data_IF_949714061349
#
_entry.id   IF_949714061349
#
_cell.length_a   1.000
_cell.length_b   1.000
_cell.length_c   1.000
_cell.angle_alpha   90.00
_cell.angle_beta   90.00
_cell.angle_gamma   90.00
#
_symmetry.space_group_name_H-M   'P 1'
#
loop_
_entity.id
_entity.type
_entity.pdbx_description
1 polymer ?
#
# COMPACT_ATOMS: atom_id res chain seq x y z
N UNK A 1 -78.46 -54.43 7.19
CA UNK A 1 -77.04 -53.69 7.71
C UNK A 1 -77.10 -52.29 7.08
N UNK A 2 -76.33 -51.25 8.14
CA UNK A 2 -76.04 -50.29 7.69
C UNK A 2 -74.62 -50.25 6.97
N UNK A 3 -74.53 -49.46 6.03
CA UNK A 3 -72.69 -49.51 5.66
C UNK A 3 -72.74 -47.71 5.74
N UNK A 4 -71.19 -47.35 6.23
CA UNK A 4 -70.52 -45.90 6.17
C UNK A 4 -69.21 -46.08 5.99
N UNK A 5 -68.46 -44.98 5.17
CA UNK A 5 -67.17 -44.80 5.23
C UNK A 5 -66.89 -44.43 6.25
N UNK A 6 -65.72 -44.52 6.62
CA UNK A 6 -64.64 -43.80 7.75
C UNK A 6 -63.26 -43.28 7.11
N UNK A 7 -62.91 -42.63 6.82
CA UNK A 7 -61.56 -41.97 6.29
C UNK A 7 -60.38 -41.21 7.35
N UNK A 8 -59.31 -40.50 7.08
CA UNK A 8 -58.52 -40.22 7.52
C UNK A 8 -58.97 -39.12 8.49
N UNK A 9 -59.58 -38.11 6.98
CA UNK A 9 -59.91 -36.93 6.65
C UNK A 9 -61.24 -36.75 7.53
N UNK A 10 -62.04 -37.87 7.83
CA UNK A 10 -63.45 -37.47 8.29
C UNK A 10 -64.45 -37.30 7.20
N UNK A 11 -64.18 -37.31 6.29
CA UNK A 11 -65.09 -37.07 5.25
C UNK A 11 -65.24 -38.53 3.67
N UNK A 12 -65.81 -38.61 2.95
CA UNK A 12 -65.65 -39.46 1.81
C UNK A 12 -64.79 -39.79 1.08
N UNK A 13 -63.50 -38.88 1.22
CA UNK A 13 -62.52 -38.99 0.23
C UNK A 13 -61.26 -39.17 1.05
N UNK A 14 -60.57 -39.93 -0.13
CA UNK A 14 -59.36 -40.56 0.21
C UNK A 14 -58.10 -40.01 -1.17
N UNK A 15 -56.88 -39.62 -0.99
CA UNK A 15 -55.97 -39.84 -1.79
C UNK A 15 -55.23 -40.67 -1.97
N UNK A 16 -55.04 -41.25 -3.29
CA UNK A 16 -54.02 -42.52 -3.88
C UNK A 16 -52.99 -42.37 -3.12
N UNK A 17 -52.82 -43.59 -2.89
CA UNK A 17 -51.57 -44.43 -2.12
C UNK A 17 -50.62 -42.88 -0.60
N UNK A 18 -51.89 -42.50 -0.18
CA UNK A 18 -51.79 -41.80 1.29
C UNK A 18 -52.16 -42.18 2.27
N UNK A 19 -53.23 -42.63 2.22
CA UNK A 19 -54.01 -43.42 3.55
C UNK A 19 -55.13 -44.54 3.10
N UNK A 20 -55.57 -45.27 3.74
CA UNK A 20 -56.45 -45.97 3.90
C UNK A 20 -57.93 -45.59 4.10
N UNK A 21 -58.75 -46.17 3.50
CA UNK A 21 -60.65 -45.95 3.64
C UNK A 21 -61.06 -46.91 4.35
N UNK A 22 -61.87 -46.71 5.25
CA UNK A 22 -62.39 -48.17 5.95
C UNK A 22 -64.35 -48.01 5.23
N UNK A 23 -65.02 -49.31 5.00
CA UNK A 23 -65.97 -49.05 4.63
C UNK A 23 -66.76 -50.24 6.65
N UNK A 24 -67.59 -49.50 6.90
CA UNK A 24 -67.69 -50.05 8.08
C UNK A 24 -69.42 -50.22 7.76
N UNK A 25 -69.66 -51.41 8.13
CA UNK A 25 -70.64 -52.53 8.35
C UNK A 25 -71.37 -52.86 9.63
N UNK A 26 -72.66 -52.43 10.12
CA UNK A 26 -73.59 -52.96 11.43
C UNK A 26 -74.48 -53.14 10.96
N UNK A 27 -74.49 -54.39 11.89
CA UNK A 27 -75.97 -55.14 12.00
C UNK A 27 -77.21 -54.60 13.48
N UNK A 28 -77.90 -54.79 13.27
CA UNK A 28 -78.67 -54.51 14.46
C UNK A 28 -79.01 -55.81 15.81
N UNK A 29 -78.99 -56.83 14.65
CA UNK A 29 -79.34 -58.36 15.77
C UNK A 29 -77.82 -59.54 15.41
N UNK A 30 -77.16 -59.33 16.50
CA UNK A 30 -76.08 -60.00 17.03
C UNK A 30 -75.89 -61.65 16.64
N UNK A 31 -77.29 -62.10 16.53
CA UNK A 31 -77.98 -63.47 17.18
C UNK A 31 -77.23 -64.66 15.91
N UNK A 32 -76.53 -65.39 15.28
CA UNK A 32 -75.63 -66.32 15.05
C UNK A 32 -74.68 -65.82 13.43
N UNK A 33 -74.73 -66.70 13.01
CA UNK A 33 -73.79 -65.82 11.83
C UNK A 33 -74.25 -65.17 10.68
N UNK A 34 -74.00 -64.71 9.90
CA UNK A 34 -74.30 -63.57 8.90
C UNK A 34 -73.37 -63.69 8.05
N UNK A 35 -73.36 -64.00 6.72
CA UNK A 35 -72.67 -63.34 5.50
C UNK A 35 -73.59 -62.46 4.49
N UNK A 36 -72.82 -61.39 4.36
CA UNK A 36 -74.15 -60.33 3.63
C UNK A 36 -72.95 -60.01 2.11
N UNK A 37 -73.65 -60.18 1.39
CA UNK A 37 -73.08 -60.05 -0.14
C UNK A 37 -73.62 -58.00 -0.75
N UNK A 38 -72.16 -57.77 -0.73
CA UNK A 38 -72.63 -55.86 -1.43
C UNK A 38 -71.79 -56.16 -3.00
N UNK A 39 -72.69 -54.79 -3.78
CA UNK A 39 -72.46 -54.66 -5.02
C UNK A 39 -70.96 -53.75 -5.24
N UNK A 40 -70.45 -53.69 -5.95
CA UNK A 40 -69.34 -52.50 -5.96
C UNK A 40 -69.76 -52.11 -7.24
N UNK A 41 -69.79 -50.74 -7.64
CA UNK A 41 -69.84 -49.70 -8.61
C UNK A 41 -69.50 -48.40 -8.58
N UNK A 42 -69.50 -47.67 -9.58
CA UNK A 42 -68.88 -46.45 -9.48
C UNK A 42 -67.96 -46.68 -10.60
N UNK A 43 -67.30 -45.86 -10.75
CA UNK A 43 -65.74 -45.42 -12.22
C UNK A 43 -64.53 -46.21 -11.89
N UNK A 44 -64.50 -46.70 -10.24
CA UNK A 44 -63.39 -47.33 -9.75
C UNK A 44 -63.09 -48.93 -9.95
N UNK A 45 -62.50 -49.09 -10.58
CA UNK A 45 -62.03 -50.67 -10.46
C UNK A 45 -61.49 -51.43 -9.84
N UNK A 46 -62.01 -52.22 -9.18
CA UNK A 46 -61.28 -53.21 -8.37
C UNK A 46 -60.34 -54.23 -8.72
N UNK A 47 -59.15 -53.81 -7.89
CA UNK A 47 -57.96 -54.54 -8.52
C UNK A 47 -56.51 -53.38 -8.87
N UNK A 48 -57.26 -52.13 -9.89
CA UNK A 48 -56.76 -51.20 -10.12
C UNK A 48 -56.31 -49.94 -9.51
N UNK A 49 -57.84 -49.27 -8.84
CA UNK A 49 -57.62 -47.76 -8.74
C UNK A 49 -57.47 -48.28 -7.36
N UNK A 50 -57.55 -49.31 -6.40
CA UNK A 50 -57.59 -50.05 -5.01
C UNK A 50 -57.85 -51.59 -4.86
N UNK A 51 -56.44 -51.68 -4.02
CA UNK A 51 -56.10 -53.22 -3.98
C UNK A 51 -57.55 -54.13 -4.04
N UNK A 52 -57.55 -55.37 -4.46
CA UNK A 52 -58.82 -56.17 -4.58
C UNK A 52 -59.25 -56.34 -3.18
N UNK A 53 -60.40 -55.98 -3.34
CA UNK A 53 -61.73 -56.54 -2.13
C UNK A 53 -62.45 -57.42 -2.23
N UNK A 54 -63.38 -58.35 -1.19
CA UNK A 54 -64.20 -59.10 -1.32
C UNK A 54 -65.57 -58.25 -1.73
N UNK A 55 -66.63 -59.09 -2.30
CA UNK A 55 -67.94 -59.02 -2.63
C UNK A 55 -69.12 -59.43 -1.11
N UNK A 56 -68.30 -59.85 -0.28
CA UNK A 56 -68.97 -60.35 0.79
C UNK A 56 -68.33 -59.92 1.84
N UNK A 57 -69.20 -59.44 3.21
CA UNK A 57 -68.57 -59.50 4.28
C UNK A 57 -69.25 -60.53 5.97
N UNK A 58 -68.36 -61.45 6.46
CA UNK A 58 -68.82 -62.07 7.69
C UNK A 58 -68.70 -61.32 8.78
N UNK A 59 -70.13 -61.80 9.44
CA UNK A 59 -70.45 -61.53 10.89
C UNK A 59 -70.26 -62.72 11.64
N UNK A 60 -69.24 -63.26 12.96
CA UNK A 60 -69.56 -63.92 13.39
C UNK A 60 -70.74 -64.08 14.64
N UNK A 61 -71.43 -64.91 15.34
CA UNK A 61 -72.48 -64.57 16.07
C UNK A 61 -71.68 -63.63 16.97
N UNK A 62 -72.49 -62.74 17.41
CA UNK A 62 -72.14 -61.76 18.68
C UNK A 62 -71.51 -60.69 18.04
N UNK A 63 -70.95 -60.61 16.87
CA UNK A 63 -70.28 -59.20 16.25
C UNK A 63 -71.76 -58.53 15.30
N UNK A 64 -71.30 -57.26 15.90
CA UNK A 64 -71.92 -56.10 15.94
C UNK A 64 -71.34 -54.91 14.30
N UNK A 65 -70.26 -55.29 14.33
CA UNK A 65 -69.35 -54.48 13.30
C UNK A 65 -68.64 -55.09 12.51
N UNK A 66 -68.32 -54.68 11.30
CA UNK A 66 -67.17 -55.88 10.04
C UNK A 66 -66.52 -54.51 9.56
N UNK A 67 -65.33 -54.48 9.57
CA UNK A 67 -64.84 -53.55 8.55
C UNK A 67 -64.27 -53.98 7.38
N UNK A 68 -64.45 -53.13 5.82
CA UNK A 68 -63.55 -53.53 4.61
C UNK A 68 -63.04 -52.50 4.53
N UNK A 69 -61.40 -52.54 4.43
CA UNK A 69 -60.34 -51.88 4.50
C UNK A 69 -59.91 -51.29 3.20
N UNK A 70 -60.14 -50.49 2.59
CA UNK A 70 -59.84 -50.35 0.92
C UNK A 70 -58.99 -49.48 0.62
N UNK A 71 -57.42 -49.78 0.19
CA UNK A 71 -55.92 -49.10 0.23
C UNK A 71 -55.89 -48.81 -1.34
N UNK A 72 -56.41 -47.52 -1.64
CA UNK A 72 -56.70 -46.83 -3.07
C UNK A 72 -54.87 -46.91 -3.49
N UNK A 73 -55.00 -47.25 -4.88
CA UNK A 73 -53.23 -47.50 -5.34
C UNK A 73 -53.03 -46.49 -5.83
N UNK A 74 -51.80 -45.53 -5.36
CA UNK A 74 -51.00 -44.82 -6.49
C UNK A 74 -50.25 -45.05 -7.63
N UNK A 75 -50.75 -45.41 -8.73
CA UNK A 75 -50.61 -45.35 -10.48
C UNK A 75 -49.84 -44.83 -11.07
N UNK A 76 -49.98 -43.73 -10.61
CA UNK A 76 -49.07 -42.19 -11.21
C UNK A 76 -49.72 -41.78 -12.55
N UNK A 77 -50.74 -42.02 -12.55
CA UNK A 77 -51.70 -41.77 -13.85
C UNK A 77 -52.36 -40.25 -13.29
N UNK A 78 -52.28 -39.24 -14.06
CA UNK A 78 -53.32 -38.39 -13.65
C UNK A 78 -54.70 -38.44 -14.19
N UNK A 79 -55.89 -39.09 -13.40
CA UNK A 79 -57.49 -39.48 -13.79
C UNK A 79 -57.83 -38.02 -13.16
N UNK A 80 -59.53 -38.17 -13.39
CA UNK A 80 -60.67 -37.76 -12.66
C UNK A 80 -60.65 -38.30 -11.41
N UNK A 81 -61.87 -37.39 -10.54
CA UNK A 81 -62.30 -38.56 -9.35
C UNK A 81 -63.12 -39.75 -9.45
N UNK A 82 -62.30 -40.88 -8.79
CA UNK A 82 -62.85 -42.12 -8.86
C UNK A 82 -63.94 -42.30 -7.76
N UNK A 83 -64.68 -42.87 -8.03
CA UNK A 83 -66.22 -43.28 -7.25
C UNK A 83 -65.95 -44.60 -7.21
N UNK A 84 -66.47 -45.38 -5.96
CA UNK A 84 -66.02 -46.87 -5.15
C UNK A 84 -67.45 -46.36 -4.34
N UNK A 85 -68.70 -47.40 -4.86
CA UNK A 85 -70.09 -47.14 -4.10
C UNK A 85 -70.13 -48.84 -4.04
N UNK A 86 -70.59 -48.58 -2.59
CA UNK A 86 -70.89 -50.17 -2.05
C UNK A 86 -72.36 -50.09 -1.55
N UNK A 87 -73.12 -51.45 -2.20
CA UNK A 87 -74.27 -51.51 -2.53
C UNK A 87 -74.71 -52.68 -0.89
N UNK A 88 -75.35 -52.47 -0.14
CA UNK A 88 -76.01 -53.74 0.43
C UNK A 88 -77.34 -53.61 0.69
N UNK A 89 -77.89 -54.92 0.04
CA UNK A 89 -78.86 -55.32 -0.12
C UNK A 89 -79.34 -56.26 1.27
N UNK A 90 -80.27 -56.12 2.14
CA UNK A 90 -81.40 -56.65 3.41
C UNK A 90 -82.33 -57.01 3.06
N UNK A 91 -82.71 -57.82 3.62
CA UNK A 91 -84.49 -57.91 4.46
C UNK A 91 -84.80 -57.10 5.32
N UNK A 92 -85.71 -56.11 5.35
CA UNK A 92 -86.63 -56.15 6.72
C UNK A 92 -87.18 -57.12 7.10
N UNK A 93 -87.68 -57.06 8.72
CA UNK A 93 -88.76 -57.77 9.52
C UNK A 93 -89.89 -58.30 8.61
N UNK A 94 -90.28 -57.56 7.52
CA UNK A 94 -91.55 -57.63 6.75
C UNK A 94 -91.17 -58.23 5.62
N UNK A 95 -89.86 -58.33 5.53
CA UNK A 95 -89.94 -59.05 3.90
C UNK A 95 -89.16 -58.02 2.52
N UNK A 96 -89.45 -56.48 3.16
CA UNK A 96 -88.93 -55.79 2.44
C UNK A 96 -87.57 -55.48 1.99
N UNK A 97 -87.02 -55.20 0.78
CA UNK A 97 -85.94 -55.11 0.31
C UNK A 97 -85.23 -53.77 0.86
N UNK A 98 -84.39 -53.67 1.81
CA UNK A 98 -83.28 -52.42 2.18
C UNK A 98 -82.48 -52.18 1.39
N UNK A 99 -81.96 -50.80 0.77
CA UNK A 99 -81.02 -50.87 0.27
C UNK A 99 -79.75 -49.90 0.96
N UNK A 100 -78.93 -50.06 1.48
CA UNK A 100 -77.67 -49.41 2.36
C UNK A 100 -76.51 -48.88 1.17
N UNK A 101 -76.23 -47.74 0.90
CA UNK A 101 -75.10 -47.48 0.36
C UNK A 101 -73.94 -46.20 1.35
N UNK A 102 -72.66 -46.48 0.60
CA UNK A 102 -71.70 -45.64 1.14
C UNK A 102 -70.60 -45.56 -0.18
N UNK A 103 -70.50 -44.50 -0.19
CA UNK A 103 -69.82 -43.83 -1.51
C UNK A 103 -68.41 -43.16 -0.95
N UNK A 104 -66.88 -43.70 -1.46
CA UNK A 104 -65.57 -43.43 -1.48
C UNK A 104 -65.59 -42.54 -2.42
N UNK A 105 -64.80 -41.20 -2.07
CA UNK A 105 -64.37 -41.01 -3.33
C UNK A 105 -62.72 -41.10 -3.70
N UNK A 106 -62.01 -41.80 -4.33
CA UNK A 106 -60.69 -41.63 -4.70
C UNK A 106 -60.16 -40.53 -5.58
N UNK A 107 -59.09 -39.57 -5.25
CA UNK A 107 -58.58 -38.44 -5.76
C UNK A 107 -56.70 -39.21 -5.98
N UNK A 108 -56.37 -38.09 -6.68
CA UNK A 108 -55.10 -38.26 -7.63
C UNK A 108 -54.38 -37.75 -6.13
N UNK A 109 -52.85 -37.59 -5.71
CA UNK A 109 -52.32 -36.69 -5.14
C UNK A 109 -51.82 -35.26 -5.87
N UNK A 110 -51.62 -34.04 -5.08
CA UNK A 110 -51.47 -32.60 -6.03
C UNK A 110 -50.21 -33.14 -5.34
N UNK A 111 -49.42 -32.90 -7.49
CA UNK A 111 -47.85 -32.59 -7.55
C UNK A 111 -47.46 -31.68 -6.72
N UNK A 112 -46.14 -32.20 -5.66
CA UNK A 112 -45.40 -31.33 -5.03
C UNK A 112 -44.29 -31.28 -6.22
N UNK A 113 -44.02 -30.09 -5.36
CA UNK A 113 -42.91 -28.97 -6.29
C UNK A 113 -42.38 -28.45 -5.01
N UNK A 114 -41.38 -28.76 -4.91
CA UNK A 114 -40.54 -27.97 -4.25
C UNK A 114 -39.81 -26.12 -5.00
N UNK A 115 -39.24 -25.24 -3.64
CA UNK A 115 -39.18 -24.20 -4.32
C UNK A 115 -37.94 -23.94 -3.75
N UNK A 116 -36.41 -24.04 -3.93
CA UNK A 116 -35.66 -23.33 -3.09
C UNK A 116 -34.84 -21.93 -3.29
N UNK A 117 -36.04 -20.69 -4.24
CA UNK A 117 -35.68 -19.71 -3.91
C UNK A 117 -35.08 -19.46 -4.95
N UNK A 118 -34.89 -17.62 -5.50
CA UNK A 118 -33.80 -17.13 -6.43
C UNK A 118 -32.26 -17.77 -6.23
N UNK A 119 -31.65 -17.88 -7.24
CA UNK A 119 -30.32 -17.78 -7.14
C UNK A 119 -30.11 -16.61 -6.31
N UNK A 120 -28.83 -16.36 -5.62
CA UNK A 120 -28.18 -14.89 -4.84
C UNK A 120 -26.58 -14.78 -5.26
N UNK A 121 -26.44 -13.60 -5.42
CA UNK A 121 -25.12 -13.35 -5.83
C UNK A 121 -24.53 -12.54 -4.23
N UNK A 122 -23.44 -13.28 -3.73
CA UNK A 122 -23.07 -12.51 -2.46
C UNK A 122 -22.17 -11.60 -3.46
N UNK A 123 -21.51 -9.83 -2.08
CA UNK A 123 -20.55 -9.34 -2.71
C UNK A 123 -19.21 -9.59 -2.24
N UNK A 124 -19.36 -10.63 -0.82
CA UNK A 124 -17.95 -11.17 -0.65
C UNK A 124 -18.05 -12.32 -0.52
N UNK A 125 -17.49 -13.58 -0.05
CA UNK A 125 -16.61 -14.73 0.54
C UNK A 125 -17.57 -14.69 1.66
N UNK A 126 -18.16 -15.21 2.08
CA UNK A 126 -18.57 -16.09 3.64
C UNK A 126 -19.64 -14.52 4.03
N UNK A 127 -20.12 -13.91 3.14
CA UNK A 127 -21.24 -13.15 3.49
C UNK A 127 -22.76 -14.02 3.77
N UNK A 128 -23.10 -13.58 4.86
CA UNK A 128 -24.44 -14.17 5.43
C UNK A 128 -25.36 -14.50 4.05
N UNK A 129 -25.98 -15.72 3.67
CA UNK A 129 -27.41 -15.59 3.17
C UNK A 129 -28.59 -16.07 3.76
N UNK A 130 -29.73 -15.80 3.35
CA UNK A 130 -30.51 -16.74 3.48
C UNK A 130 -31.40 -17.62 2.71
N UNK A 131 -31.25 -19.04 2.76
CA UNK A 131 -31.95 -19.75 1.68
C UNK A 131 -33.90 -20.01 2.21
N UNK A 132 -34.55 -19.68 1.67
CA UNK A 132 -35.90 -19.77 1.97
C UNK A 132 -36.72 -20.90 0.97
N UNK A 133 -36.85 -21.88 1.56
CA UNK A 133 -37.38 -22.73 0.75
C UNK A 133 -38.97 -22.52 0.87
N UNK A 134 -39.61 -23.35 -0.45
CA UNK A 134 -41.34 -23.16 -0.24
C UNK A 134 -41.18 -24.96 -0.64
N UNK A 135 -43.26 -24.76 -0.34
CA UNK A 135 -43.64 -26.03 -1.18
C UNK A 135 -44.79 -26.11 -1.65
N UNK A 136 -45.24 -26.26 -3.18
CA UNK A 136 -46.39 -25.48 -3.64
C UNK A 136 -47.20 -26.83 -3.95
N UNK A 137 -48.30 -27.33 -4.51
CA UNK A 137 -48.88 -28.51 -4.05
C UNK A 137 -48.75 -29.59 -3.25
N UNK A 138 -48.97 -30.77 -3.45
CA UNK A 138 -48.40 -32.32 -2.59
C UNK A 138 -49.64 -31.84 -0.91
N UNK A 139 -49.73 -32.66 -0.20
CA UNK A 139 -50.26 -32.87 1.04
C UNK A 139 -49.19 -32.33 2.27
N UNK A 140 -49.72 -31.10 3.02
CA UNK A 140 -49.29 -30.76 4.40
C UNK A 140 -49.70 -31.54 5.49
N UNK A 141 -48.78 -31.72 6.04
CA UNK A 141 -47.70 -31.51 6.36
C UNK A 141 -46.14 -31.80 5.74
N UNK A 142 -45.19 -30.54 5.92
CA UNK A 142 -43.91 -30.94 5.14
C UNK A 142 -42.93 -31.16 5.44
N UNK A 143 -42.24 -32.15 5.03
CA UNK A 143 -40.65 -31.87 5.73
C UNK A 143 -39.65 -31.22 4.74
N UNK A 144 -38.58 -30.61 5.25
CA UNK A 144 -37.82 -29.59 4.23
C UNK A 144 -36.71 -30.23 4.94
N UNK A 145 -35.27 -30.76 3.63
CA UNK A 145 -34.43 -30.92 4.07
C UNK A 145 -33.12 -30.46 3.15
N UNK A 146 -31.75 -30.09 3.06
CA UNK A 146 -31.23 -29.10 2.60
C UNK A 146 -30.11 -29.31 2.31
N UNK A 147 -29.82 -29.40 1.23
CA UNK A 147 -27.95 -30.05 1.32
C UNK A 147 -26.84 -29.64 2.50
N UNK A 148 -27.13 -28.56 3.07
CA UNK A 148 -26.13 -28.44 3.86
C UNK A 148 -26.72 -28.86 5.61
N UNK A 149 -27.35 -29.72 5.35
CA UNK A 149 -27.94 -30.12 6.69
C UNK A 149 -29.13 -29.63 7.57
N UNK A 150 -29.63 -28.59 6.91
CA UNK A 150 -30.65 -27.75 7.49
C UNK A 150 -31.85 -28.63 7.16
N UNK A 151 -33.09 -29.32 8.67
CA UNK A 151 -34.39 -29.72 8.23
C UNK A 151 -35.11 -28.60 8.25
N UNK A 152 -35.15 -27.71 8.38
CA UNK A 152 -36.70 -26.49 8.25
C UNK A 152 -36.87 -25.68 7.13
N UNK A 153 -37.60 -25.37 6.64
CA UNK A 153 -37.84 -24.68 5.38
C UNK A 153 -37.08 -23.30 5.37
N UNK A 154 -36.88 -22.47 6.13
CA UNK A 154 -35.74 -21.75 6.03
C UNK A 154 -34.60 -21.65 6.78
N UNK A 155 -33.35 -21.84 6.28
CA UNK A 155 -31.96 -21.56 6.76
C UNK A 155 -30.81 -20.78 6.29
N UNK A 156 -29.64 -20.46 6.74
CA UNK A 156 -29.06 -19.89 6.25
C UNK A 156 -27.75 -20.20 5.74
N UNK A 157 -26.72 -19.76 5.35
CA UNK A 157 -25.77 -20.07 4.80
C UNK A 157 -24.35 -19.02 4.29
N UNK A 158 -22.96 -19.27 4.78
CA UNK A 158 -22.23 -18.06 4.42
C UNK A 158 -20.84 -19.26 3.33
N UNK A 159 -21.06 -19.58 2.04
CA UNK A 159 -20.47 -20.07 0.70
C UNK A 159 -18.90 -18.99 1.11
N UNK A 160 -17.95 -19.84 0.55
CA UNK A 160 -16.64 -18.91 0.78
C UNK A 160 -16.45 -19.60 -1.28
N UNK A 161 -17.33 -19.73 -1.74
CA UNK A 161 -16.76 -20.42 -3.15
C UNK A 161 -18.10 -20.91 -3.72
N UNK A 162 -18.14 -20.32 -4.84
CA UNK A 162 -19.96 -20.63 -5.51
C UNK A 162 -20.36 -22.04 -5.29
N UNK A 163 -21.45 -22.12 -4.73
CA UNK A 163 -22.30 -23.42 -4.05
C UNK A 163 -23.62 -23.69 -4.35
N UNK A 164 -23.76 -24.50 -4.66
CA UNK A 164 -25.41 -25.13 -4.46
C UNK A 164 -26.13 -25.69 -3.83
N UNK A 165 -27.04 -25.14 -3.36
CA UNK A 165 -28.09 -25.97 -2.01
C UNK A 165 -29.10 -26.50 -2.97
N UNK A 166 -29.02 -27.95 -2.57
CA UNK A 166 -30.70 -28.29 -2.92
C UNK A 166 -31.51 -28.74 -1.29
N UNK A 167 -32.68 -27.87 -2.19
CA UNK A 167 -33.85 -28.49 -1.35
C UNK A 167 -34.34 -29.78 -1.70
N UNK A 168 -34.75 -30.55 -0.79
CA UNK A 168 -35.39 -31.82 -0.77
C UNK A 168 -36.69 -31.62 0.16
N UNK A 169 -38.26 -31.79 -0.49
CA UNK A 169 -39.46 -31.60 0.41
C UNK A 169 -39.87 -32.83 -0.07
N UNK A 170 -40.62 -33.48 1.23
CA UNK A 170 -41.59 -34.16 1.19
C UNK A 170 -42.57 -34.29 1.87
N UNK A 171 -43.96 -34.66 0.80
CA UNK A 171 -45.26 -34.43 1.46
C UNK A 171 -45.25 -35.67 2.73
N UNK A 172 -47.06 -35.42 3.19
CA UNK A 172 -47.85 -36.33 4.45
C UNK A 172 -47.96 -38.02 3.26
N UNK A 173 -47.98 -37.75 2.19
CA UNK A 173 -48.08 -39.01 1.22
C UNK A 173 -46.90 -39.12 0.99
N UNK A 174 -45.71 -38.75 1.14
CA UNK A 174 -43.88 -39.59 1.11
C UNK A 174 -43.77 -39.45 -0.88
N UNK A 175 -44.47 -38.21 -1.29
CA UNK A 175 -44.31 -37.43 -2.22
C UNK A 175 -42.78 -36.55 -1.94
N UNK A 176 -41.89 -36.88 -2.94
CA UNK A 176 -40.50 -35.66 -3.09
C UNK A 176 -40.49 -35.02 -3.87
N UNK A 177 -40.05 -33.90 -3.87
CA UNK A 177 -39.59 -33.03 -4.90
C UNK A 177 -38.35 -32.36 -4.36
N UNK A 178 -37.42 -32.27 -5.54
CA UNK A 178 -36.07 -31.05 -5.22
C UNK A 178 -36.31 -29.77 -6.23
N UNK A 179 -35.24 -28.80 -5.46
CA UNK A 179 -35.14 -27.54 -6.38
C UNK A 179 -34.00 -27.33 -5.81
N UNK A 180 -32.92 -26.52 -6.62
CA UNK A 180 -31.77 -26.22 -6.39
C UNK A 180 -31.75 -24.60 -6.51
N UNK A 181 -31.57 -24.24 -5.57
CA UNK A 181 -30.46 -22.81 -5.79
C UNK A 181 -29.08 -22.25 -5.65
N UNK A 182 -28.40 -22.04 -6.41
CA UNK A 182 -27.05 -21.32 -6.58
C UNK A 182 -26.75 -19.88 -6.24
N UNK A 183 -25.99 -20.04 -4.88
CA UNK A 183 -24.95 -18.98 -4.20
C UNK A 183 -23.97 -18.49 -4.83
N UNK A 184 -23.89 -17.35 -5.85
CA UNK A 184 -22.77 -17.05 -6.74
C UNK A 184 -22.12 -16.31 -5.45
N UNK A 185 -20.66 -16.88 -5.63
CA UNK A 185 -19.65 -16.07 -4.73
C UNK A 185 -18.86 -15.72 -5.87
N UNK A 186 -18.19 -13.98 -6.05
CA UNK A 186 -17.37 -13.49 -6.94
C UNK A 186 -15.97 -13.95 -6.69
N UNK A 187 -15.35 -14.38 -8.20
CA UNK A 187 -13.72 -14.65 -7.67
C UNK A 187 -13.04 -13.33 -8.25
N UNK A 188 -12.54 -12.51 -7.64
CA UNK A 188 -11.65 -11.54 -8.20
C UNK A 188 -10.55 -11.96 -8.56
N UNK A 189 -10.31 -10.69 -9.84
CA UNK A 189 -8.82 -10.70 -10.82
C UNK A 189 -7.94 -10.53 -9.79
N UNK A 190 -6.63 -10.76 -10.11
CA UNK A 190 -5.66 -10.69 -9.27
C UNK A 190 -5.22 -9.25 -9.13
N UNK A 191 -4.49 -8.88 -8.41
CA UNK A 191 -4.05 -7.34 -7.85
C UNK A 191 -2.99 -7.14 -8.92
N UNK A 192 -3.36 -5.84 -9.53
CA UNK A 192 -2.22 -5.14 -10.27
C UNK A 192 -1.51 -4.05 -9.09
N UNK A 193 -0.78 -3.87 -8.80
CA UNK A 193 -0.11 -2.77 -8.09
C UNK A 193 1.09 -2.41 -8.72
N UNK A 194 1.50 -0.78 -8.70
CA UNK A 194 2.67 -0.59 -9.15
C UNK A 194 3.22 0.84 -8.65
N UNK A 195 4.29 0.97 -8.51
CA UNK A 195 4.98 2.27 -7.90
C UNK A 195 6.06 2.45 -8.93
N UNK A 196 6.98 3.66 -8.52
CA UNK A 196 8.35 3.85 -9.28
C UNK A 196 8.73 5.05 -7.61
N UNK A 197 10.12 4.35 -7.61
CA UNK A 197 11.28 5.28 -6.71
C UNK A 197 11.39 5.80 -7.36
N UNK A 198 11.35 6.87 -6.70
CA UNK A 198 11.81 9.00 -6.75
C UNK A 198 12.77 9.26 -6.18
N UNK A 199 13.99 9.94 -6.93
CA UNK A 199 14.87 11.03 -6.46
C UNK A 199 14.93 12.22 -6.56
N UNK A 200 15.33 12.77 -5.14
CA UNK A 200 15.26 14.32 -5.23
C UNK A 200 16.67 14.90 -5.35
N UNK A 201 16.65 16.87 -5.44
CA UNK A 201 17.77 16.93 -5.57
C UNK A 201 18.58 17.38 -3.91
N UNK A 202 17.79 17.74 -3.54
CA UNK A 202 17.82 18.21 -2.31
C UNK A 202 17.23 17.94 -1.12
N UNK A 203 17.69 17.68 0.41
CA UNK A 203 16.92 17.00 1.38
C UNK A 203 15.33 18.06 1.27
N UNK A 204 14.23 17.91 1.85
CA UNK A 204 13.14 18.60 2.00
C UNK A 204 12.47 18.83 0.26
N UNK A 205 13.14 18.96 -0.83
CA UNK A 205 12.60 18.94 -1.46
C UNK A 205 11.11 18.30 -2.14
N UNK A 206 10.49 18.58 -2.74
CA UNK A 206 8.84 18.10 -3.19
C UNK A 206 9.22 16.84 -4.37
N UNK A 207 8.86 15.68 -3.39
CA UNK A 207 8.48 14.21 -3.96
C UNK A 207 7.10 14.11 -4.51
N UNK A 208 6.75 13.79 -5.91
CA UNK A 208 5.54 13.56 -6.14
C UNK A 208 5.51 11.49 -6.41
N UNK A 209 4.96 11.17 -5.59
CA UNK A 209 4.51 9.59 -5.60
C UNK A 209 3.25 9.87 -6.03
N UNK A 210 3.41 8.65 -6.99
CA UNK A 210 2.06 7.80 -7.86
C UNK A 210 2.13 6.50 -8.09
N UNK A 211 0.70 6.30 -7.63
CA UNK A 211 0.50 4.91 -7.60
C UNK A 211 -0.41 4.34 -8.59
N UNK A 212 -0.25 3.52 -9.52
CA UNK A 212 -1.25 2.60 -10.04
C UNK A 212 -1.96 1.60 -9.59
N UNK A 213 -2.85 1.49 -9.57
CA UNK A 213 -3.67 0.14 -8.85
C UNK A 213 -4.95 -0.45 -10.28
N UNK A 214 -5.05 -1.74 -10.46
CA UNK A 214 -6.18 -2.31 -11.21
C UNK A 214 -6.31 -3.26 -10.54
N UNK A 215 -7.88 -4.30 -11.01
CA UNK A 215 -7.82 -5.86 -10.45
C UNK A 215 -8.21 -5.50 -9.17
N UNK A 216 -8.11 -6.97 -8.21
CA UNK A 216 -7.82 -7.18 -7.19
C UNK A 216 -9.16 -7.28 -6.53
N UNK A 217 -9.65 -7.92 -5.28
CA UNK A 217 -10.23 -7.73 -4.34
C UNK A 217 -11.90 -7.71 -4.82
N UNK A 218 -12.41 -6.81 -3.66
CA UNK A 218 -14.06 -6.72 -4.00
C UNK A 218 -14.20 -5.16 -4.02
N UNK A 219 -14.87 -4.29 -5.05
CA UNK A 219 -15.20 -3.01 -4.91
C UNK A 219 -16.34 -2.59 -3.80
N UNK A 220 -16.57 -1.37 -2.97
CA UNK A 220 -15.24 -0.61 -3.21
C UNK A 220 -13.92 -0.58 -2.32
N UNK A 221 -12.97 0.61 -2.61
CA UNK A 221 -11.61 0.10 -2.27
C UNK A 221 -11.78 1.35 -0.94
N UNK A 222 -10.71 1.25 -0.36
CA UNK A 222 -10.10 2.12 0.74
C UNK A 222 -8.50 1.99 0.26
N UNK A 223 -8.00 3.15 0.77
CA UNK A 223 -6.36 3.67 0.09
C UNK A 223 -6.00 4.44 1.24
N UNK A 224 -4.58 4.11 1.75
CA UNK A 224 -4.41 4.47 2.68
C UNK A 224 -2.40 4.88 2.20
N UNK A 225 -1.74 6.22 1.67
CA UNK A 225 -0.49 5.83 2.19
C UNK A 225 -0.27 5.78 3.93
N UNK A 226 0.85 5.45 4.10
CA UNK A 226 2.02 5.52 5.52
C UNK A 226 1.84 7.25 6.15
N UNK A 227 1.67 7.58 5.36
CA UNK A 227 1.46 9.38 5.98
C UNK A 227 0.20 10.23 5.96
N UNK A 228 -0.68 9.26 5.77
CA UNK A 228 -2.39 9.44 5.84
C UNK A 228 -2.68 9.69 4.86
N UNK A 229 -2.61 10.50 4.05
CA UNK A 229 -3.00 10.54 2.39
C UNK A 229 -4.12 9.35 2.02
N UNK A 230 -4.91 9.54 1.32
CA UNK A 230 -5.98 8.26 0.84
C UNK A 230 -6.11 8.59 -0.85
N UNK A 231 -5.07 9.73 -1.61
CA UNK A 231 -5.11 9.16 -3.12
C UNK A 231 -4.12 8.81 -3.31
N UNK A 232 -4.16 8.28 -5.00
CA UNK A 232 -3.18 7.61 -5.61
C UNK A 232 -1.92 8.62 -5.93
N UNK A 233 -2.37 9.93 -5.60
CA UNK A 233 -0.81 11.07 -5.99
C UNK A 233 -0.76 11.41 -4.47
N UNK A 234 0.41 11.19 -4.04
CA UNK A 234 0.96 12.40 -2.67
C UNK A 234 2.12 12.87 -3.04
N UNK A 235 2.30 14.16 -2.32
CA UNK A 235 3.47 15.33 -2.44
C UNK A 235 4.32 15.25 -1.09
N UNK A 236 5.39 14.77 -1.15
CA UNK A 236 6.13 14.57 0.50
C UNK A 236 7.73 15.39 0.14
N UNK A 237 8.05 15.58 1.41
CA UNK A 237 8.95 16.45 1.57
C UNK A 237 9.96 15.75 2.59
N UNK A 238 10.95 14.60 1.95
CA UNK A 238 11.61 13.74 3.57
C UNK A 238 12.75 14.97 2.97
N UNK A 239 13.98 15.05 4.36
CA UNK A 239 14.91 15.45 4.43
C UNK A 239 16.13 14.22 4.34
N UNK A 240 15.63 12.82 4.30
CA UNK A 240 16.32 11.42 4.79
C UNK A 240 15.83 10.80 3.86
N UNK A 241 16.38 9.73 3.24
CA UNK A 241 15.94 8.98 2.58
C UNK A 241 15.18 7.62 3.12
N UNK A 242 13.69 7.79 2.32
CA UNK A 242 12.58 7.50 3.39
C UNK A 242 11.87 6.79 2.26
N UNK A 243 10.88 5.28 2.82
CA UNK A 243 10.19 4.42 1.95
C UNK A 243 8.79 5.08 2.67
N UNK A 244 7.88 4.97 1.65
CA UNK A 244 6.39 5.22 1.64
C UNK A 244 5.44 3.77 1.34
N UNK A 245 4.92 3.83 2.59
CA UNK A 245 4.26 2.37 1.82
C UNK A 245 2.71 2.77 1.34
N UNK A 246 2.11 2.42 0.45
CA UNK A 246 0.50 2.55 0.04
C UNK A 246 -0.10 0.83 0.08
N UNK A 247 -1.35 1.46 0.67
CA UNK A 247 -2.11 0.13 0.90
C UNK A 247 -3.21 0.31 0.30
N UNK A 248 -4.10 -0.92 -0.35
CA UNK A 248 -5.09 -0.69 -0.81
C UNK A 248 -6.10 -2.19 -0.07
N UNK A 249 -7.11 -1.85 0.85
CA UNK A 249 -7.93 -2.72 1.35
C UNK A 249 -9.33 -2.63 0.60
N UNK A 250 -9.64 -3.86 -0.24
CA UNK A 250 -10.94 -4.06 -0.34
C UNK A 250 -12.29 -4.03 0.77
N UNK A 251 -13.73 -3.85 0.22
CA UNK A 251 -14.51 -4.14 1.07
C UNK A 251 -14.86 -5.42 1.85
N UNK A 252 -14.23 -6.80 1.59
CA UNK A 252 -14.43 -7.87 2.12
C UNK A 252 -13.39 -7.93 3.34
N UNK A 253 -12.17 -6.99 3.34
CA UNK A 253 -11.04 -6.70 3.86
C UNK A 253 -10.02 -7.63 3.55
N UNK A 254 -10.26 -7.75 2.32
CA UNK A 254 -8.46 -8.39 1.60
C UNK A 254 -7.53 -6.87 1.50
N UNK A 255 -6.72 -7.18 1.92
CA UNK A 255 -5.53 -5.98 1.76
C UNK A 255 -4.51 -6.50 0.36
N UNK A 256 -3.91 -5.53 0.02
CA UNK A 256 -2.72 -5.94 -0.48
C UNK A 256 -1.86 -3.87 -0.53
N UNK A 257 -0.79 -4.80 -0.52
CA UNK A 257 0.67 -3.06 -0.36
C UNK A 257 1.42 -3.53 -1.32
N UNK A 258 1.76 -2.36 -1.56
CA UNK A 258 3.33 -1.72 -1.97
C UNK A 258 4.06 -0.55 -1.47
N UNK A 259 5.28 -0.56 -1.98
CA UNK A 259 6.11 0.70 -1.47
C UNK A 259 6.70 1.31 -2.62
N UNK A 260 7.11 2.45 -2.45
CA UNK A 260 7.93 3.80 -3.21
C UNK A 260 9.02 4.06 -2.27
N UNK A 261 9.86 4.04 -2.83
CA UNK A 261 10.98 4.57 -1.77
C UNK A 261 11.27 6.04 -2.54
N UNK A 262 11.45 7.06 -1.70
CA UNK A 262 12.21 8.52 -1.80
C UNK A 262 13.60 8.43 -1.66
N UNK A 263 14.33 8.57 -2.93
CA UNK A 263 15.75 8.76 -2.19
C UNK A 263 16.38 9.95 -2.13
N UNK A 264 16.73 10.21 -0.79
CA UNK A 264 17.34 11.23 -0.81
C UNK A 264 18.82 11.38 -0.56
N UNK A 265 19.33 12.38 -1.70
CA UNK A 265 20.81 11.98 -1.66
C UNK A 265 21.21 12.54 -0.31
N UNK A 266 22.64 12.37 -0.18
CA UNK A 266 23.81 12.64 1.22
C UNK A 266 24.77 13.48 0.45
N UNK A 267 25.05 14.51 0.80
CA UNK A 267 26.04 15.20 0.08
C UNK A 267 27.22 15.45 1.23
N UNK A 268 28.94 15.13 1.44
CA UNK A 268 29.88 15.92 2.16
C UNK A 268 29.13 17.30 2.65
N UNK A 269 29.89 17.83 3.87
CA UNK A 269 29.08 19.19 4.15
C UNK A 269 30.16 20.18 3.05
N UNK A 270 29.37 21.19 2.80
CA UNK A 270 30.20 22.59 1.80
C UNK A 270 31.33 22.73 3.25
N UNK A 271 32.75 22.89 2.57
CA UNK A 271 33.39 23.71 3.57
C UNK A 271 34.47 24.48 2.87
N UNK A 272 34.39 25.78 3.34
CA UNK A 272 35.94 26.92 2.47
C UNK A 272 36.81 27.36 3.38
N UNK A 273 37.88 27.55 2.21
CA UNK A 273 39.12 27.54 2.93
C UNK A 273 39.85 28.60 2.15
N UNK A 274 40.43 29.88 3.02
CA UNK A 274 41.03 30.85 2.34
C UNK A 274 42.73 31.19 3.60
N UNK A 275 43.39 31.44 3.05
CA UNK A 275 44.72 31.81 3.81
C UNK A 275 44.83 33.15 3.54
N UNK A 276 45.13 33.31 5.14
CA UNK A 276 45.87 35.05 5.53
C UNK A 276 47.25 34.77 4.52
N UNK A 277 47.58 36.25 4.60
CA UNK A 277 48.85 36.28 3.15
C UNK A 277 49.21 37.98 4.13
N UNK A 278 50.39 37.92 3.68
CA UNK A 278 51.02 38.98 4.17
C UNK A 278 52.04 39.58 2.60
N UNK A 279 51.58 41.01 1.61
CA UNK A 279 51.57 41.53 0.85
C UNK A 279 52.27 42.69 0.48
N UNK A 280 53.22 43.21 -0.33
CA UNK A 280 53.42 43.98 -0.50
C UNK A 280 52.94 45.11 -1.01
N UNK A 281 52.92 46.65 -0.41
CA UNK A 281 51.71 47.48 -0.95
C UNK A 281 52.35 47.88 -2.73
N UNK A 282 50.98 47.51 -3.38
CA UNK A 282 50.86 47.95 -4.51
C UNK A 282 50.70 46.19 -5.46
N UNK A 283 51.40 45.53 -4.74
CA UNK A 283 50.87 43.96 -5.41
C UNK A 283 49.78 44.25 -5.67
N UNK A 284 48.70 44.14 -6.43
CA UNK A 284 47.25 43.18 -6.86
C UNK A 284 46.94 42.22 -6.45
N UNK A 285 45.97 42.11 -5.56
CA UNK A 285 45.13 40.57 -4.78
C UNK A 285 44.58 39.93 -5.72
N UNK A 286 44.96 38.72 -5.76
CA UNK A 286 43.94 37.87 -6.43
C UNK A 286 44.09 36.76 -5.56
N UNK A 287 42.41 36.15 -4.97
CA UNK A 287 42.44 35.16 -3.96
C UNK A 287 41.63 34.34 -4.86
N UNK A 288 42.51 33.12 -4.12
CA UNK A 288 41.52 31.54 -5.00
C UNK A 288 41.19 31.01 -3.81
N UNK A 289 39.89 30.69 -3.62
CA UNK A 289 39.03 29.72 -1.96
C UNK A 289 39.64 28.29 -2.50
N UNK A 290 39.79 27.57 -1.60
CA UNK A 290 39.12 26.19 -1.94
C UNK A 290 38.35 26.03 -1.14
N UNK A 291 37.24 24.84 -1.67
CA UNK A 291 36.25 24.26 -1.21
C UNK A 291 35.57 22.86 -1.58
N UNK A 292 35.23 21.99 -0.55
CA UNK A 292 34.99 20.76 -0.99
C UNK A 292 33.26 20.57 -0.67
N UNK A 293 32.83 19.49 -0.62
CA UNK A 293 31.66 19.07 -0.25
C UNK A 293 29.99 19.70 -0.87
N UNK A 294 28.99 20.31 -0.62
CA UNK A 294 27.80 20.77 -1.10
C UNK A 294 27.46 20.04 -2.41
N UNK A 295 26.59 21.14 -3.00
CA UNK A 295 25.81 20.59 -3.76
C UNK A 295 25.87 20.91 -5.57
N UNK A 296 26.43 20.77 -6.55
CA UNK A 296 26.02 21.20 -7.75
C UNK A 296 26.77 22.91 -8.24
N UNK A 297 25.54 23.83 -8.40
CA UNK A 297 26.13 24.95 -8.81
C UNK A 297 26.28 25.80 -7.44
N UNK A 298 27.81 26.57 -7.19
CA UNK A 298 28.36 27.49 -6.73
C UNK A 298 27.65 28.56 -6.37
N UNK A 299 27.02 29.70 -5.15
CA UNK A 299 27.30 31.48 -5.70
C UNK A 299 28.50 31.61 -4.86
N UNK A 300 28.76 33.33 -5.17
CA UNK A 300 30.08 32.93 -3.98
C UNK A 300 29.22 35.21 -3.76
N UNK A 301 30.00 35.23 -2.63
CA UNK A 301 29.94 36.03 -1.86
C UNK A 301 31.39 36.72 -1.36
N UNK A 302 31.28 38.16 -1.53
CA UNK A 302 32.68 38.39 -0.79
C UNK A 302 31.94 39.77 0.01
N UNK A 303 32.96 40.09 1.37
CA UNK A 303 32.77 40.81 2.28
C UNK A 303 34.44 41.82 2.53
N UNK A 304 34.53 42.38 3.34
CA UNK A 304 35.71 43.09 3.68
C UNK A 304 35.85 44.16 4.57
N UNK A 305 37.13 45.21 4.74
CA UNK A 305 36.85 46.41 5.30
C UNK A 305 36.35 47.36 4.58
N UNK A 306 35.79 48.34 5.54
CA UNK A 306 35.40 49.62 4.41
C UNK A 306 36.33 50.47 3.87
N UNK A 307 35.75 50.49 2.31
CA UNK A 307 36.99 50.70 1.04
C UNK A 307 37.10 49.66 0.29
N UNK A 308 37.27 48.60 0.65
CA UNK A 308 37.72 47.70 -0.37
C UNK A 308 37.10 47.38 -1.47
N UNK A 309 37.23 47.47 -2.91
CA UNK A 309 36.31 46.71 -3.79
C UNK A 309 36.39 45.64 -4.54
N UNK A 310 35.68 44.09 -5.32
CA UNK A 310 35.71 43.39 -5.31
C UNK A 310 35.55 42.72 -6.72
N UNK A 311 36.19 42.61 -7.68
CA UNK A 311 35.91 41.43 -9.00
C UNK A 311 36.01 39.87 -8.53
N UNK A 312 34.49 39.77 -8.75
CA UNK A 312 34.30 38.11 -7.86
C UNK A 312 33.74 37.64 -9.64
N UNK A 313 34.82 36.00 -9.79
CA UNK A 313 34.60 35.60 -10.58
C UNK A 313 33.63 34.29 -10.26
N UNK A 314 32.50 34.61 -10.68
CA UNK A 314 31.46 33.51 -10.16
C UNK A 314 31.45 32.15 -10.11
N UNK A 315 32.33 31.44 -11.66
CA UNK A 315 32.57 30.17 -11.75
C UNK A 315 33.63 29.43 -10.78
N UNK A 316 34.10 30.08 -9.90
CA UNK A 316 35.65 29.68 -9.32
C UNK A 316 35.67 30.12 -7.66
N UNK A 317 35.14 31.42 -7.88
CA UNK A 317 35.11 32.12 -6.34
C UNK A 317 36.25 33.31 -6.02
N UNK A 318 37.19 33.05 -7.01
CA UNK A 318 38.56 33.64 -7.42
C UNK A 318 38.18 35.13 -7.63
N UNK A 319 38.84 36.01 -6.51
CA UNK A 319 38.31 37.24 -6.39
C UNK A 319 39.27 38.46 -6.76
N UNK A 320 39.73 39.64 -7.60
CA UNK A 320 40.83 40.19 -7.64
C UNK A 320 40.40 41.50 -6.35
N UNK A 321 41.05 41.83 -5.42
CA UNK A 321 40.76 43.04 -4.83
C UNK A 321 41.73 44.42 -5.15
N UNK A 322 40.48 45.29 -5.40
CA UNK A 322 41.33 46.19 -6.13
C UNK A 322 41.39 47.58 -4.74
N UNK A 323 42.67 48.20 -4.85
CA UNK A 323 43.26 48.71 -3.46
C UNK A 323 42.96 48.24 -2.30
N UNK A 324 43.55 47.23 -2.67
CA UNK A 324 43.27 46.55 -1.12
C UNK A 324 43.62 46.91 0.23
N UNK A 325 42.67 47.17 1.31
CA UNK A 325 43.17 47.72 3.17
C UNK A 325 43.61 46.29 4.20
N UNK A 326 44.43 47.00 4.93
CA UNK A 326 44.53 45.51 5.86
C UNK A 326 43.51 45.72 6.57
N UNK A 327 43.00 44.03 6.85
CA UNK A 327 41.85 43.31 7.69
C UNK A 327 41.56 42.60 6.88
N UNK A 328 40.09 41.85 7.29
CA UNK A 328 39.88 40.35 7.58
C UNK A 328 38.60 40.65 6.53
N UNK A 329 38.53 39.83 5.39
CA UNK A 329 37.90 39.35 4.14
C UNK A 329 37.15 38.27 4.51
N UNK A 330 36.36 37.68 4.37
CA UNK A 330 35.06 37.15 4.40
C UNK A 330 34.86 36.21 2.79
N UNK A 331 34.56 35.13 2.59
CA UNK A 331 33.97 34.44 1.37
C UNK A 331 32.76 33.73 2.01
N UNK A 332 32.01 33.71 1.44
CA UNK A 332 30.73 33.33 1.58
C UNK A 332 30.10 32.32 0.08
N UNK A 333 30.48 30.75 0.19
CA UNK A 333 29.59 29.54 -0.63
C UNK A 333 28.39 29.29 -0.16
N UNK A 334 27.29 29.42 -0.96
CA UNK A 334 26.06 28.71 -1.31
C UNK A 334 25.83 27.91 -2.36
N UNK A 335 25.63 26.45 -2.12
CA UNK A 335 25.19 25.40 -3.10
C UNK A 335 23.86 25.41 -3.34
N UNK A 336 23.18 24.57 -4.65
CA UNK A 336 22.40 24.53 -5.22
C UNK A 336 21.01 24.56 -3.63
N UNK A 337 21.72 23.32 -2.78
CA UNK A 337 20.88 23.26 -1.43
C UNK A 337 20.11 24.26 -0.73
N UNK A 338 20.67 25.50 -1.26
CA UNK A 338 21.15 27.07 -0.05
C UNK A 338 22.16 26.08 1.59
N UNK A 339 22.85 25.16 0.87
CA UNK A 339 24.17 24.71 2.12
C UNK A 339 25.03 26.44 2.00
N UNK A 340 25.35 26.85 3.40
CA UNK A 340 25.94 28.25 2.73
C UNK A 340 27.35 27.56 3.86
N UNK A 341 28.20 27.93 3.22
CA UNK A 341 29.84 27.50 4.01
C UNK A 341 30.82 29.25 4.21
N UNK A 342 31.38 29.71 5.36
CA UNK A 342 31.90 30.79 4.89
C UNK A 342 33.54 30.62 5.94
N UNK A 343 34.89 31.26 5.13
CA UNK A 343 35.98 31.19 5.81
C UNK A 343 36.24 32.81 5.51
N UNK A 344 37.16 33.34 6.32
CA UNK A 344 37.66 34.64 6.86
C UNK A 344 39.68 34.41 7.05
N UNK A 345 39.88 35.10 6.05
CA UNK A 345 41.30 35.25 6.06
C UNK A 345 41.87 37.01 6.10
N UNK A 346 42.87 37.34 7.04
CA UNK A 346 43.65 38.79 7.34
C UNK A 346 44.21 39.13 6.09
N UNK A 347 44.94 40.31 5.51
CA UNK A 347 45.48 40.31 4.14
C UNK A 347 46.21 41.64 5.14
N UNK A 348 47.78 41.42 5.33
CA UNK A 348 47.95 42.73 5.52
C UNK A 348 49.10 43.24 4.49
N UNK A 349 49.19 44.81 4.32
CA UNK A 349 49.77 45.02 3.37
C UNK A 349 50.80 45.52 3.86
N UNK A 350 52.16 45.59 3.43
CA UNK A 350 53.15 46.09 4.04
C UNK A 350 54.73 46.73 3.30
N UNK A 351 55.33 48.03 3.38
CA UNK A 351 56.42 48.74 2.54
C UNK A 351 56.89 47.83 2.22
N UNK A 352 57.38 47.07 1.02
CA UNK A 352 58.45 46.14 0.33
C UNK A 352 59.72 46.66 -0.33
N UNK A 353 59.57 48.27 0.14
CA UNK A 353 60.44 48.66 -0.75
C UNK A 353 61.92 48.66 0.25
N UNK A 354 63.01 48.61 -0.44
CA UNK A 354 64.34 48.23 0.09
C UNK A 354 64.27 50.02 0.10
N UNK A 355 65.59 50.24 1.34
CA UNK A 355 65.90 51.14 1.90
C UNK A 355 67.17 51.22 2.41
N UNK A 356 68.28 51.54 1.22
CA UNK A 356 69.48 51.31 1.67
C UNK A 356 70.44 52.25 1.86
N UNK A 357 71.26 52.21 3.23
CA UNK A 357 71.82 53.22 3.86
C UNK A 357 72.93 53.54 3.05
N UNK A 358 73.52 54.62 2.71
CA UNK A 358 74.65 55.06 2.48
C UNK A 358 75.80 55.32 3.29
N UNK A 359 75.53 55.10 4.37
CA UNK A 359 77.16 54.73 5.35
C UNK A 359 77.20 54.26 6.91
N UNK A 360 78.05 53.05 6.69
CA UNK A 360 78.13 52.48 7.86
C UNK A 360 79.49 52.91 9.07
N UNK A 361 79.27 53.18 9.79
CA UNK A 361 80.38 53.48 10.96
C UNK A 361 80.71 51.72 12.18
N UNK A 362 81.64 51.17 11.41
CA UNK A 362 82.26 49.99 11.71
C UNK A 362 83.48 49.89 12.70
N UNK A 363 83.09 50.49 13.81
CA UNK A 363 83.58 50.71 14.83
C UNK A 363 83.65 49.83 16.69
N UNK A 364 82.34 48.65 16.25
CA UNK A 364 82.12 48.16 17.28
C UNK A 364 81.26 48.69 18.17
N UNK A 365 80.71 49.88 18.28
CA UNK A 365 80.34 50.20 19.58
C UNK A 365 78.81 49.51 19.41
N UNK A 366 78.64 48.70 18.59
CA UNK A 366 76.83 48.29 18.64
C UNK A 366 76.14 49.13 17.47
N UNK A 367 76.39 49.93 17.30
CA UNK A 367 75.55 50.98 16.69
C UNK A 367 76.02 51.37 15.00
N UNK A 368 75.03 51.04 14.15
CA UNK A 368 75.31 51.08 12.91
C UNK A 368 77.13 50.58 12.01
N UNK A 369 77.16 49.39 12.81
CA UNK A 369 78.32 48.36 12.43
C UNK A 369 78.18 47.33 11.39
N UNK A 370 76.75 47.56 11.16
CA UNK A 370 76.81 46.40 10.24
C UNK A 370 75.92 47.37 9.21
N UNK A 371 76.19 47.03 7.78
CA UNK A 371 75.27 47.44 6.93
C UNK A 371 73.61 47.07 6.51
N UNK A 372 72.95 47.79 7.27
CA UNK A 372 71.62 46.69 7.36
C UNK A 372 70.79 47.62 6.51
N UNK A 373 70.30 47.11 5.68
CA UNK A 373 69.26 47.24 4.21
C UNK A 373 68.10 47.74 5.05
N UNK A 374 67.26 47.98 5.26
CA UNK A 374 65.99 47.99 5.13
C UNK A 374 64.65 47.38 4.27
N UNK A 375 63.76 46.75 4.75
CA UNK A 375 62.86 45.18 4.05
C UNK A 375 63.99 44.53 3.43
N UNK A 376 64.87 44.22 3.37
CA UNK A 376 65.67 43.37 3.00
C UNK A 376 64.69 41.76 3.11
N UNK A 377 64.70 41.29 4.32
CA UNK A 377 63.57 40.54 5.04
C UNK A 377 62.31 39.76 3.46
N UNK A 378 61.72 41.29 3.15
CA UNK A 378 60.73 40.34 2.14
C UNK A 378 61.96 40.37 0.44
N UNK A 379 62.82 40.45 0.50
CA UNK A 379 63.66 40.23 -0.83
C UNK A 379 65.06 39.05 -0.69
N UNK A 380 64.23 37.83 -0.62
CA UNK A 380 65.65 36.65 0.23
C UNK A 380 66.35 36.47 -1.14
N UNK A 381 67.57 36.47 -1.14
CA UNK A 381 68.21 35.70 -2.30
C UNK A 381 68.68 36.70 -3.03
N UNK A 382 68.40 38.37 -2.48
CA UNK A 382 69.06 39.41 -2.92
C UNK A 382 70.41 39.79 -2.92
N UNK A 383 71.03 39.62 -4.21
CA UNK A 383 72.51 39.61 -4.51
C UNK A 383 73.33 41.06 -4.07
N UNK A 384 74.11 40.98 -3.38
CA UNK A 384 75.06 42.46 -2.91
C UNK A 384 76.27 42.13 -3.77
N UNK A 385 76.66 43.17 -4.83
CA UNK A 385 78.29 43.35 -5.04
C UNK A 385 78.73 44.87 -4.72
N UNK A 386 79.58 45.05 -3.81
CA UNK A 386 80.43 45.88 -3.42
C UNK A 386 81.30 46.15 -3.82
N UNK A 387 82.01 47.16 -4.41
CA UNK A 387 83.00 47.29 -5.35
C UNK A 387 84.07 49.05 -4.85
N UNK A 388 85.22 48.60 -5.17
CA UNK A 388 86.29 49.92 -4.98
C UNK A 388 86.25 50.87 -6.56
N UNK A 389 86.61 52.00 -5.76
CA UNK A 389 87.10 53.04 -6.87
C UNK A 389 87.62 52.29 -8.02
N UNK A 390 88.00 51.33 -8.46
CA UNK A 390 88.55 50.95 -9.54
C UNK A 390 87.70 49.30 -9.99
N UNK A 391 86.77 49.56 -9.77
CA UNK A 391 85.72 48.51 -10.26
C UNK A 391 85.91 47.14 -9.98
N UNK A 392 87.02 46.82 -8.63
CA UNK A 392 87.18 45.42 -8.12
C UNK A 392 86.48 45.31 -7.16
N UNK A 393 85.32 44.12 -7.08
CA UNK A 393 84.75 43.36 -6.11
C UNK A 393 85.68 43.22 -4.72
N UNK A 394 84.59 43.95 -3.88
CA UNK A 394 85.47 43.82 -2.37
C UNK A 394 84.74 43.51 -1.32
N UNK A 395 83.31 43.23 -1.90
CA UNK A 395 82.30 42.53 -0.83
C UNK A 395 81.12 41.74 -1.91
N UNK A 396 81.16 40.52 -2.05
CA UNK A 396 79.88 39.53 -3.00
C UNK A 396 79.28 38.69 -2.04
N UNK A 397 77.82 38.75 -2.14
CA UNK A 397 77.17 38.19 -1.62
C UNK A 397 75.92 37.35 -2.36
N UNK A 398 75.72 36.04 -2.41
CA UNK A 398 74.39 35.78 -3.52
C UNK A 398 72.96 35.90 -2.72
N UNK A 399 73.24 36.04 -1.51
CA UNK A 399 72.43 35.86 -0.21
C UNK A 399 72.27 37.13 0.96
N UNK A 400 72.99 38.14 0.39
CA UNK A 400 73.00 39.31 1.38
C UNK A 400 72.20 39.27 2.93
N UNK A 401 72.49 39.02 3.98
CA UNK A 401 71.39 39.21 5.29
C UNK A 401 71.72 40.07 6.66
N UNK A 402 71.78 41.05 5.89
CA UNK A 402 72.89 42.37 6.24
C UNK A 402 73.59 42.23 8.06
N UNK A 403 74.79 41.62 7.21
CA UNK A 403 76.07 41.02 7.90
C UNK A 403 77.17 41.53 7.49
N UNK A 404 77.04 42.44 6.76
CA UNK A 404 78.45 43.22 6.20
C UNK A 404 78.66 43.83 6.98
N UNK A 405 79.83 44.20 7.96
CA UNK A 405 80.39 45.31 8.63
C UNK A 405 81.50 46.04 8.15
N UNK A 406 81.25 46.32 6.57
CA UNK A 406 82.77 46.59 6.27
C UNK A 406 83.93 45.89 5.73
N UNK A 407 83.86 44.58 6.78
CA UNK A 407 85.23 43.32 6.34
C UNK A 407 86.69 43.92 6.37
N UNK A 408 87.43 43.91 5.48
CA UNK A 408 88.51 44.37 5.46
C UNK A 408 89.05 45.66 4.62
N UNK A 409 87.87 46.40 4.49
CA UNK A 409 88.29 47.71 3.55
C UNK A 409 88.46 49.31 4.17
N UNK A 410 89.04 49.66 3.42
CA UNK A 410 89.72 50.80 4.53
C UNK A 410 88.70 51.61 4.68
N UNK A 411 88.97 52.85 5.51
CA UNK A 411 87.76 54.24 5.43
C UNK A 411 87.54 54.75 3.89
N UNK A 412 86.47 55.05 3.66
CA UNK A 412 86.33 55.42 2.29
C UNK A 412 85.10 55.03 1.94
N UNK A 413 84.54 56.02 0.43
CA UNK A 413 83.34 55.33 -0.49
C UNK A 413 83.37 54.00 -1.12
N UNK A 414 82.44 53.28 -1.41
CA UNK A 414 82.27 52.00 -2.03
C UNK A 414 81.06 52.76 -2.82
N UNK A 415 80.98 51.46 -3.86
CA UNK A 415 80.05 51.52 -4.94
C UNK A 415 78.92 49.81 -5.02
N UNK A 416 77.73 49.66 -4.54
CA UNK A 416 77.01 49.17 -4.43
C UNK A 416 76.45 48.81 -5.55
N UNK A 417 76.19 47.49 -5.99
CA UNK A 417 74.92 46.95 -6.72
C UNK A 417 74.19 45.80 -5.79
N UNK A 418 72.95 46.02 -5.36
CA UNK A 418 71.93 45.48 -4.62
C UNK A 418 70.62 44.77 -5.55
N UNK A 419 70.86 43.53 -6.31
CA UNK A 419 70.07 43.23 -6.93
C UNK A 419 69.26 42.01 -6.29
N UNK A 420 67.94 42.70 -5.95
CA UNK A 420 66.88 41.39 -5.78
C UNK A 420 66.62 40.39 -6.67
N UNK A 421 66.07 39.22 -6.16
CA UNK A 421 65.62 38.30 -6.84
C UNK A 421 64.16 38.51 -7.57
N UNK A 422 63.47 39.12 -7.28
CA UNK A 422 62.37 39.80 -8.17
C UNK A 422 62.53 41.13 -8.71
N UNK A 423 62.78 40.61 -9.87
CA UNK A 423 63.16 42.27 -11.13
C UNK A 423 62.26 43.09 -11.42
N UNK A 424 61.11 43.34 -10.93
CA UNK A 424 60.19 44.22 -9.84
C UNK A 424 61.02 45.52 -9.21
N UNK A 425 61.60 44.70 -8.46
CA UNK A 425 63.15 45.79 -7.53
C UNK A 425 64.22 45.48 -7.69
N UNK A 426 65.10 46.86 -7.83
CA UNK A 426 66.09 46.96 -8.15
C UNK A 426 66.34 46.90 -9.58
N UNK A 427 67.94 46.54 -10.27
CA UNK A 427 69.07 46.60 -9.13
C UNK A 427 69.27 47.64 -8.98
N UNK A 428 69.34 48.33 -7.36
CA UNK A 428 69.75 49.06 -7.00
C UNK A 428 71.19 49.43 -6.90
N UNK A 429 71.55 50.48 -7.68
CA UNK A 429 73.08 51.09 -7.55
C UNK A 429 73.51 52.74 -6.47
N UNK A 430 74.78 52.35 -5.90
CA UNK A 430 75.07 53.49 -5.02
C UNK A 430 76.26 53.55 -4.52
N UNK A 431 76.08 54.10 -3.61
CA UNK A 431 77.62 54.18 -2.67
C UNK A 431 77.39 53.92 -1.39
N UNK A 432 77.72 53.34 -0.78
CA UNK A 432 78.06 52.91 0.54
C UNK A 432 79.62 53.46 1.13
N UNK A 433 79.49 54.34 2.39
CA UNK A 433 81.03 54.76 2.79
C UNK A 433 80.87 54.28 4.57
N UNK A 434 82.30 53.51 4.38
CA UNK A 434 82.91 52.98 5.69
C UNK A 434 83.64 53.64 6.43
N UNK A 435 82.89 54.10 7.50
CA UNK A 435 83.81 54.85 8.61
C UNK A 435 84.49 53.93 9.54
N UNK A 436 85.81 54.16 9.84
CA UNK A 436 86.34 52.87 11.34
C UNK A 436 86.93 54.62 11.66
N UNK A 437 85.82 55.04 12.56
CA UNK A 437 87.19 56.09 13.56
C UNK A 437 87.49 55.03 14.48
N UNK A 438 89.02 55.56 14.75
CA UNK A 438 89.53 54.88 15.33
C UNK A 438 89.06 55.29 17.02
#
# INVERSE_FOLDING_TARGET
>A
VDVTVATVTGDSTIIEGCSDATFIFTRPDTTGDLTINFDISGNATNGVDFNFIADSIYFASGQQTVSLVVSPIADGIAEGWDTLVVTVYTLSPCGDTVIKEAVLYIVDPAILIADAGADQNLTCPGQLTNLNGNAIGGNAPYNYTWSNGANTQNTTSNPFITTSYILTVTDVCNQTDSDTIVVNVPVPDPWIISTQDVSVVCPGDPAVLNVSFGGGGYPPYTMTWNNGDTDTTTTVNPNSTTTYTFTVTDNCGLDTTVSSTVTVPVYPPLEVLINDSELCLGDGLVVNPQYTGGQGTYSFAWNGPIGASYVINQNNGSTVINNPVDGIYVITINDVCNNTDSDTANFTFVGCEITIPNVISANGDGINDIWYIINLEYHPNTHVAVYNRWGQIVYESANYLNNWDGGDVSDGTYFYIVTPSDPKYGPYNGTVTVLRNK
#
